data_IF_992364902072
#
_entry.id   IF_992364902072
#
_cell.length_a   1.000
_cell.length_b   1.000
_cell.length_c   1.000
_cell.angle_alpha   90.00
_cell.angle_beta   90.00
_cell.angle_gamma   90.00
#
_symmetry.space_group_name_H-M   'P 1'
#
loop_
_entity.id
_entity.type
_entity.pdbx_description
1 polymer ?
#
# COMPACT_ATOMS: atom_id res chain seq x y z
N UNK A 1 14.72 -96.20 5.84
CA UNK A 1 13.57 -94.74 5.86
C UNK A 1 14.36 -93.92 6.20
N UNK A 2 14.47 -93.15 5.66
CA UNK A 2 15.43 -91.55 6.18
C UNK A 2 13.91 -90.94 5.76
N UNK A 3 14.53 -89.76 6.65
CA UNK A 3 13.64 -88.31 6.30
C UNK A 3 13.76 -87.41 7.50
N UNK A 4 14.84 -86.91 8.10
CA UNK A 4 14.85 -85.39 7.96
C UNK A 4 14.18 -84.66 8.87
N UNK A 5 14.96 -83.86 9.98
CA UNK A 5 14.44 -82.96 10.61
C UNK A 5 14.29 -81.41 9.68
N UNK A 6 13.17 -80.62 9.89
CA UNK A 6 13.06 -79.25 9.28
C UNK A 6 13.88 -78.12 10.59
N UNK A 7 14.50 -77.33 9.74
CA UNK A 7 14.94 -76.40 10.53
C UNK A 7 14.05 -75.07 9.96
N UNK A 8 13.33 -74.38 10.86
CA UNK A 8 12.58 -73.24 10.43
C UNK A 8 13.76 -72.06 11.05
N UNK A 9 14.08 -71.33 9.89
CA UNK A 9 14.77 -69.90 10.19
C UNK A 9 13.89 -68.85 10.26
N UNK A 10 13.73 -68.35 11.28
CA UNK A 10 12.58 -67.05 11.20
C UNK A 10 13.64 -65.54 10.49
N UNK A 11 13.97 -65.28 9.61
CA UNK A 11 14.71 -64.09 9.13
C UNK A 11 13.63 -63.03 9.83
N UNK A 12 14.13 -62.40 10.62
CA UNK A 12 13.71 -60.84 11.15
C UNK A 12 14.24 -59.92 10.22
N UNK A 13 13.59 -59.21 9.34
CA UNK A 13 13.65 -57.73 8.79
C UNK A 13 13.66 -56.72 9.35
N UNK A 14 14.80 -56.50 9.44
CA UNK A 14 14.63 -54.80 10.13
C UNK A 14 14.53 -53.85 9.34
N UNK A 15 13.45 -52.99 9.38
CA UNK A 15 13.21 -51.70 7.92
C UNK A 15 13.50 -50.38 9.42
N UNK A 16 14.45 -50.22 8.93
CA UNK A 16 15.40 -48.96 8.94
C UNK A 16 14.65 -47.88 8.27
N UNK A 17 13.02 -47.36 9.02
CA UNK A 17 13.01 -46.32 8.65
C UNK A 17 13.40 -44.88 8.41
N UNK A 18 13.93 -44.61 6.73
CA UNK A 18 14.14 -43.20 7.12
C UNK A 18 13.44 -42.42 7.27
N UNK A 19 13.10 -41.42 8.19
CA UNK A 19 12.37 -40.44 8.94
C UNK A 19 12.52 -39.38 7.45
N UNK A 20 11.56 -39.44 6.02
CA UNK A 20 11.81 -38.20 5.48
C UNK A 20 10.86 -36.97 6.01
N UNK A 21 11.94 -36.36 6.86
CA UNK A 21 11.55 -35.18 7.11
C UNK A 21 10.84 -34.47 6.35
N UNK A 22 9.45 -33.57 5.83
CA UNK A 22 9.27 -32.82 4.96
C UNK A 22 9.74 -31.51 5.02
N UNK A 23 10.53 -30.54 3.65
CA UNK A 23 10.59 -29.35 4.04
C UNK A 23 9.95 -28.66 5.31
N UNK A 24 10.54 -27.54 5.65
CA UNK A 24 9.62 -27.15 6.37
C UNK A 24 8.80 -26.07 5.34
N UNK A 25 7.66 -26.03 5.39
CA UNK A 25 6.97 -24.78 4.72
C UNK A 25 7.80 -23.52 5.17
N UNK A 26 8.13 -22.54 4.50
CA UNK A 26 8.89 -21.22 4.36
C UNK A 26 7.46 -20.02 4.79
N UNK A 27 7.12 -20.00 5.91
CA UNK A 27 6.39 -18.81 6.77
C UNK A 27 6.20 -17.63 5.87
N UNK A 28 4.43 -17.82 5.56
CA UNK A 28 4.60 -16.04 4.89
C UNK A 28 4.49 -15.14 5.37
N UNK A 29 5.28 -14.34 4.77
CA UNK A 29 5.63 -12.77 5.21
C UNK A 29 4.39 -12.03 5.29
N UNK A 30 3.84 -11.47 6.53
CA UNK A 30 3.32 -10.47 6.37
C UNK A 30 3.04 -8.71 6.30
N UNK A 31 2.60 -8.44 5.69
CA UNK A 31 2.65 -6.80 4.41
C UNK A 31 1.55 -6.33 4.80
N UNK A 32 1.23 -5.52 6.18
CA UNK A 32 0.28 -4.06 6.57
C UNK A 32 1.03 -3.16 5.65
N UNK A 33 -0.67 -2.56 4.61
CA UNK A 33 -0.39 -1.29 3.87
C UNK A 33 -1.22 -0.32 4.89
N UNK A 34 -1.43 1.06 5.01
CA UNK A 34 -1.70 1.89 5.82
C UNK A 34 -2.15 2.83 4.63
N UNK A 35 -3.29 3.30 4.51
CA UNK A 35 -3.71 4.51 3.76
C UNK A 35 -3.93 5.67 5.06
N UNK A 36 -3.44 6.89 4.74
CA UNK A 36 -4.00 8.10 5.42
C UNK A 36 -4.28 9.53 4.34
N UNK A 37 -5.29 10.38 4.36
CA UNK A 37 -5.54 11.18 3.89
C UNK A 37 -5.46 11.91 5.65
N UNK A 38 -4.55 12.79 5.47
CA UNK A 38 -4.39 13.49 6.75
C UNK A 38 -4.69 15.33 6.64
N UNK A 39 -5.38 15.38 5.98
CA UNK A 39 -5.77 17.01 5.83
C UNK A 39 -4.78 18.32 6.44
N UNK A 40 -3.51 17.79 6.38
CA UNK A 40 -2.78 19.06 6.86
C UNK A 40 -1.97 20.15 6.41
N UNK A 41 -2.96 20.26 5.23
CA UNK A 41 -2.36 21.46 4.41
C UNK A 41 -2.95 22.62 5.25
N UNK A 42 -3.46 22.71 6.00
CA UNK A 42 -3.71 24.27 6.33
C UNK A 42 -4.60 25.22 5.53
N UNK A 43 -5.33 25.04 4.99
CA UNK A 43 -6.02 25.03 3.81
C UNK A 43 -7.96 25.00 3.86
N UNK A 44 -7.71 23.50 4.24
CA UNK A 44 -9.02 22.51 3.84
C UNK A 44 -9.60 22.72 5.47
N UNK A 45 -10.74 22.14 5.54
CA UNK A 45 -11.71 23.01 6.58
C UNK A 45 -11.90 21.64 7.55
N UNK A 46 -10.89 20.57 7.15
CA UNK A 46 -10.97 19.18 7.77
C UNK A 46 -9.34 19.53 8.65
N UNK A 47 -8.71 20.92 8.68
CA UNK A 47 -7.53 21.07 9.05
C UNK A 47 -7.64 21.10 10.56
N UNK A 48 -6.93 20.28 11.74
CA UNK A 48 -6.92 20.22 13.12
C UNK A 48 -5.14 20.40 13.61
N UNK A 49 -4.65 21.14 12.87
CA UNK A 49 -3.34 21.49 13.04
C UNK A 49 -2.37 20.22 13.77
N UNK A 50 -1.32 20.20 14.68
CA UNK A 50 -0.70 18.99 15.01
C UNK A 50 -1.31 17.82 15.57
N UNK A 51 -2.69 18.43 16.07
CA UNK A 51 -3.42 17.14 16.56
C UNK A 51 -3.52 16.09 15.59
N UNK A 52 -3.88 15.72 13.98
CA UNK A 52 -3.59 14.95 13.15
C UNK A 52 -2.34 14.18 12.95
N UNK A 53 -1.53 15.43 13.42
CA UNK A 53 0.31 14.49 13.04
C UNK A 53 0.48 13.70 14.33
N UNK A 54 0.02 14.06 15.62
CA UNK A 54 -0.10 13.44 17.12
C UNK A 54 -0.75 12.02 16.65
N UNK A 55 -1.85 12.21 16.10
CA UNK A 55 -2.78 10.80 15.79
C UNK A 55 -2.09 10.05 14.71
N UNK A 56 -1.79 10.38 13.79
CA UNK A 56 -1.00 9.54 12.82
C UNK A 56 0.16 9.11 13.24
N UNK A 57 1.18 9.88 13.98
CA UNK A 57 2.38 9.07 14.28
C UNK A 57 1.85 7.92 15.60
N UNK A 58 1.08 8.62 15.98
CA UNK A 58 0.10 7.09 17.00
C UNK A 58 -0.33 5.49 16.31
N UNK A 59 -1.22 6.17 15.18
CA UNK A 59 -1.54 4.75 14.40
C UNK A 59 -0.49 4.65 13.34
N UNK A 60 0.48 5.09 13.24
CA UNK A 60 1.46 4.58 12.96
C UNK A 60 2.57 3.25 13.87
N UNK A 61 2.48 4.23 14.68
CA UNK A 61 3.63 3.34 16.10
C UNK A 61 2.90 1.97 16.24
N UNK A 62 1.38 2.09 16.43
CA UNK A 62 1.09 0.82 16.83
C UNK A 62 0.29 -0.13 15.82
N UNK A 63 0.16 0.36 15.05
CA UNK A 63 -0.27 -0.66 13.84
C UNK A 63 1.12 -1.47 12.90
N UNK A 64 2.16 -0.51 13.12
CA UNK A 64 3.45 -1.06 12.45
C UNK A 64 2.96 -1.08 10.82
N UNK A 65 3.05 -0.58 10.16
CA UNK A 65 2.30 -0.88 8.72
C UNK A 65 3.77 -1.07 8.28
N UNK A 66 3.97 -1.92 7.00
CA UNK A 66 5.45 -2.20 5.89
C UNK A 66 5.21 -0.98 5.02
N UNK A 67 4.38 -0.34 4.65
CA UNK A 67 3.72 0.56 3.46
C UNK A 67 2.91 1.56 3.99
N UNK A 68 3.25 2.80 4.22
CA UNK A 68 2.36 4.06 4.11
C UNK A 68 1.97 4.80 3.18
N UNK A 69 1.12 5.04 2.82
CA UNK A 69 0.69 6.11 1.94
C UNK A 69 -0.34 7.09 2.42
N UNK A 70 0.29 8.49 2.61
CA UNK A 70 -0.16 9.50 2.68
C UNK A 70 -0.62 10.81 1.73
N UNK A 71 -1.81 11.33 1.99
CA UNK A 71 -2.35 12.01 0.79
C UNK A 71 -2.06 13.75 2.04
N UNK A 72 -2.93 14.66 1.36
CA UNK A 72 -2.80 15.87 1.61
C UNK A 72 -1.50 16.24 2.98
N UNK A 73 -0.68 15.70 2.95
CA UNK A 73 0.65 15.53 3.74
C UNK A 73 1.39 17.30 3.91
N UNK A 74 2.23 17.66 4.17
CA UNK A 74 3.46 18.79 3.95
C UNK A 74 4.82 18.22 3.69
N UNK A 75 5.15 18.53 2.80
CA UNK A 75 6.91 17.88 2.67
C UNK A 75 7.48 17.59 3.95
N UNK A 76 7.57 18.76 5.16
CA UNK A 76 8.06 18.17 6.51
C UNK A 76 7.09 17.52 7.42
N UNK A 77 6.30 16.86 7.17
CA UNK A 77 5.54 15.64 7.54
C UNK A 77 6.15 14.34 7.75
N UNK A 78 6.78 14.50 6.31
CA UNK A 78 7.23 12.88 6.25
C UNK A 78 8.58 12.58 7.04
N UNK A 79 9.03 13.19 7.27
CA UNK A 79 10.43 12.50 8.10
C UNK A 79 9.76 12.30 9.75
N UNK A 80 8.55 12.97 10.27
CA UNK A 80 8.18 12.52 11.57
C UNK A 80 7.30 11.31 10.88
N UNK A 81 6.42 10.72 10.37
CA UNK A 81 5.74 10.13 9.50
C UNK A 81 6.94 8.72 9.55
N UNK A 82 7.85 9.01 8.90
CA UNK A 82 8.69 8.34 8.83
C UNK A 82 9.55 7.57 9.96
N UNK A 83 9.85 8.80 10.65
CA UNK A 83 10.45 8.01 12.16
C UNK A 83 9.60 6.81 12.84
N UNK A 84 8.26 7.32 12.59
CA UNK A 84 7.37 6.49 13.64
C UNK A 84 7.01 4.81 12.89
N UNK A 85 7.28 4.85 11.61
CA UNK A 85 7.68 3.65 10.94
C UNK A 85 9.01 2.72 11.01
N UNK A 86 9.92 3.66 11.32
CA UNK A 86 10.76 3.53 11.40
C UNK A 86 12.12 3.24 10.18
N UNK A 87 13.04 2.55 10.06
CA UNK A 87 13.73 2.51 8.93
C UNK A 87 13.20 2.17 7.28
N UNK A 88 13.01 3.65 6.31
CA UNK A 88 12.43 3.48 5.46
C UNK A 88 12.56 3.81 4.50
N UNK A 89 12.29 3.85 3.63
CA UNK A 89 12.81 4.34 1.83
C UNK A 89 11.16 4.93 1.82
N UNK A 90 10.99 6.90 1.50
CA UNK A 90 9.80 7.40 1.31
C UNK A 90 10.66 8.16 0.10
N UNK A 91 9.09 8.44 -0.50
CA UNK A 91 9.28 9.18 -2.06
C UNK A 91 7.77 10.39 -1.55
N UNK A 92 8.14 11.50 -1.64
CA UNK A 92 7.50 12.46 -1.67
C UNK A 92 7.11 13.16 -2.89
N UNK A 93 5.86 13.71 -3.36
CA UNK A 93 5.00 14.61 -4.41
C UNK A 93 4.62 15.81 -4.33
N UNK A 94 4.91 16.76 -4.55
CA UNK A 94 3.77 18.25 -4.71
C UNK A 94 3.15 17.95 -5.57
N UNK A 95 1.59 18.70 -4.73
CA UNK A 95 0.82 18.55 -6.18
C UNK A 95 1.29 19.61 -6.92
N UNK A 96 0.50 20.31 -7.82
CA UNK A 96 1.11 21.17 -9.04
C UNK A 96 0.02 22.26 -9.10
N UNK A 97 0.68 23.77 -9.55
CA UNK A 97 -0.18 24.55 -10.09
C UNK A 97 -0.35 24.48 -11.86
N UNK A 98 -1.27 24.81 -12.38
CA UNK A 98 -1.37 24.70 -14.11
C UNK A 98 0.16 24.94 -14.51
N UNK A 99 0.95 25.87 -13.79
CA UNK A 99 1.85 26.82 -14.67
C UNK A 99 3.19 25.42 -14.15
N UNK A 100 3.19 23.90 -13.26
CA UNK A 100 4.10 23.35 -12.70
C UNK A 100 4.66 23.65 -11.53
N UNK A 101 4.35 24.97 -10.85
CA UNK A 101 4.90 25.35 -9.53
C UNK A 101 4.43 24.48 -8.39
N UNK A 102 4.51 24.34 -7.15
CA UNK A 102 4.30 23.30 -6.41
C UNK A 102 3.25 24.52 -5.58
N UNK A 103 1.79 23.32 -5.11
CA UNK A 103 1.17 23.82 -4.39
C UNK A 103 1.35 23.83 -2.76
N UNK A 104 1.23 24.70 -2.40
CA UNK A 104 1.58 25.10 -0.91
C UNK A 104 0.79 24.58 0.31
N UNK A 105 1.26 24.34 1.10
CA UNK A 105 0.32 24.19 2.47
C UNK A 105 0.57 25.49 3.26
N UNK A 106 -0.05 25.77 4.05
CA UNK A 106 -0.39 27.30 4.87
C UNK A 106 1.03 27.70 5.78
N UNK A 107 1.62 26.85 6.36
CA UNK A 107 3.05 26.90 6.33
C UNK A 107 3.99 27.37 5.21
N UNK A 108 3.68 27.71 4.35
CA UNK A 108 4.96 27.48 3.01
C UNK A 108 5.21 26.27 2.46
N UNK A 109 5.57 25.48 3.18
CA UNK A 109 5.63 23.64 2.72
C UNK A 109 4.73 23.10 1.51
N UNK A 110 5.33 22.22 0.64
CA UNK A 110 4.85 22.05 -0.74
C UNK A 110 3.90 21.05 -0.33
N UNK A 111 2.61 20.85 -1.12
CA UNK A 111 1.63 20.02 -0.48
C UNK A 111 1.53 18.95 -1.53
N UNK A 112 0.80 17.85 -1.14
CA UNK A 112 1.18 16.34 -1.71
C UNK A 112 0.99 15.28 -1.32
N UNK A 113 1.46 14.69 -1.76
CA UNK A 113 1.69 12.97 -1.13
C UNK A 113 3.10 12.17 -0.65
N UNK A 114 3.15 11.12 0.09
CA UNK A 114 4.00 10.04 0.46
C UNK A 114 4.12 9.10 0.40
N UNK A 115 4.65 8.42 -0.26
CA UNK A 115 4.86 6.74 -0.09
C UNK A 115 6.31 6.22 0.87
N UNK A 116 5.49 5.47 1.66
CA UNK A 116 7.21 4.93 2.12
C UNK A 116 7.10 3.25 2.44
N UNK A 117 8.28 2.64 2.22
CA UNK A 117 8.21 1.23 2.39
C UNK A 117 9.35 0.86 3.41
N UNK A 118 9.02 0.20 4.52
CA UNK A 118 10.44 -0.17 5.08
C UNK A 118 11.36 -0.57 4.52
N UNK A 119 13.09 -0.83 5.23
CA UNK A 119 13.70 -0.61 3.99
C UNK A 119 14.27 -2.27 3.94
N UNK A 120 13.58 -3.43 4.61
CA UNK A 120 13.60 -4.92 4.53
C UNK A 120 12.63 -5.05 2.99
N UNK A 121 11.78 -4.27 2.10
CA UNK A 121 10.55 -4.66 1.79
C UNK A 121 11.23 -3.43 0.13
N UNK A 122 11.74 -2.37 0.33
CA UNK A 122 12.04 -1.25 -0.52
C UNK A 122 13.06 -1.90 -0.91
N UNK A 123 13.06 -1.11 -2.61
CA UNK A 123 13.99 -1.27 -3.48
C UNK A 123 14.69 -0.05 -4.10
N UNK A 124 14.55 0.66 -5.40
CA UNK A 124 14.67 1.18 -6.30
C UNK A 124 14.59 2.42 -6.15
N UNK A 125 15.13 3.51 -7.05
CA UNK A 125 14.97 5.12 -6.80
C UNK A 125 13.57 5.34 -6.84
N UNK A 126 12.77 6.13 -5.92
CA UNK A 126 11.34 6.91 -6.06
C UNK A 126 11.16 7.44 -7.62
N UNK A 127 10.21 7.29 -8.12
CA UNK A 127 9.51 7.76 -9.18
C UNK A 127 8.44 8.63 -8.76
N UNK A 128 7.86 9.78 -10.09
CA UNK A 128 7.04 10.82 -9.53
C UNK A 128 6.29 11.39 -10.91
N UNK A 129 5.22 11.75 -10.66
CA UNK A 129 4.34 12.28 -12.23
C UNK A 129 3.01 12.94 -11.82
N UNK A 130 2.88 13.93 -12.83
CA UNK A 130 1.47 14.37 -12.90
C UNK A 130 0.88 13.88 -13.89
N UNK A 131 -0.20 13.48 -13.58
CA UNK A 131 -1.23 12.65 -14.67
C UNK A 131 -1.72 13.68 -15.53
N UNK A 132 -1.80 13.07 -17.16
CA UNK A 132 -2.35 13.00 -17.84
C UNK A 132 -3.44 14.11 -18.06
N UNK A 133 -4.53 13.24 -17.36
CA UNK A 133 -6.17 14.23 -17.12
C UNK A 133 -5.78 14.56 -16.03
N UNK A 134 -6.47 15.79 -15.99
CA UNK A 134 -6.29 17.22 -14.45
C UNK A 134 -7.51 17.51 -15.06
N UNK A 135 -8.59 18.06 -13.71
CA UNK A 135 -9.58 18.64 -13.92
C UNK A 135 -9.70 20.25 -13.54
N UNK A 136 -10.54 20.84 -13.83
CA UNK A 136 -10.12 22.37 -14.15
C UNK A 136 -9.66 23.19 -12.87
N UNK A 137 -8.93 22.35 -11.70
CA UNK A 137 -8.47 23.16 -10.66
C UNK A 137 -7.88 23.68 -10.95
N UNK A 138 -6.98 24.32 -9.83
CA UNK A 138 -5.63 25.21 -9.02
C UNK A 138 -4.67 23.74 -9.14
N UNK A 139 -5.11 22.48 -8.25
CA UNK A 139 -4.73 21.49 -7.69
C UNK A 139 -4.40 20.06 -8.82
N UNK A 140 -3.42 20.35 -9.85
CA UNK A 140 -2.78 19.52 -10.26
C UNK A 140 -2.73 17.93 -9.80
N UNK A 141 -3.55 17.34 -9.98
CA UNK A 141 -2.85 15.53 -9.19
C UNK A 141 -1.83 14.78 -9.77
N UNK A 142 -0.83 14.63 -9.12
CA UNK A 142 0.60 13.80 -9.27
C UNK A 142 0.05 12.64 -8.41
N UNK A 143 1.18 11.54 -8.61
CA UNK A 143 1.66 9.93 -8.19
C UNK A 143 3.03 10.32 -7.91
N UNK A 144 3.40 9.16 -6.83
CA UNK A 144 4.60 8.89 -6.31
C UNK A 144 4.65 7.17 -6.06
N UNK A 145 5.31 6.45 -7.15
CA UNK A 145 6.25 5.17 -6.73
C UNK A 145 7.55 5.06 -6.11
N UNK A 146 7.98 3.84 -5.03
CA UNK A 146 8.86 2.94 -4.83
C UNK A 146 8.78 1.68 -5.54
N UNK A 147 9.50 1.83 -6.99
CA UNK A 147 9.15 0.26 -7.79
C UNK A 147 11.07 -0.25 -7.23
N UNK A 148 10.14 -1.59 -7.89
CA UNK A 148 11.43 -2.83 -7.11
C UNK A 148 12.06 -2.81 -5.96
N UNK A 149 12.34 -3.97 -5.76
CA UNK A 149 12.68 -4.96 -4.44
C UNK A 149 11.62 -5.69 -3.62
N UNK A 150 11.69 -5.90 -2.67
CA UNK A 150 10.63 -7.50 -2.08
C UNK A 150 9.11 -6.66 -2.61
N UNK A 151 8.78 -5.51 -2.44
CA UNK A 151 7.33 -4.96 -3.14
C UNK A 151 7.48 -3.72 -3.45
N UNK A 152 6.87 -3.18 -4.17
CA UNK A 152 6.95 -2.20 -4.91
C UNK A 152 5.19 -1.17 -4.52
N UNK A 153 6.07 0.00 -3.83
CA UNK A 153 4.08 0.72 -3.49
C UNK A 153 4.00 2.27 -4.21
N UNK A 154 2.71 2.61 -4.55
CA UNK A 154 2.43 3.62 -5.50
C UNK A 154 1.48 4.33 -4.04
N UNK A 155 1.55 5.60 -4.35
CA UNK A 155 0.52 6.49 -3.81
C UNK A 155 0.17 7.28 -4.63
N UNK A 156 -1.26 7.97 -4.15
CA UNK A 156 -1.95 8.75 -5.30
C UNK A 156 -2.96 9.74 -4.66
N UNK A 157 -3.80 10.97 -4.80
CA UNK A 157 -4.56 11.59 -4.51
C UNK A 157 -5.47 12.06 -5.77
N UNK A 158 -6.27 11.65 -6.16
CA UNK A 158 -7.20 11.86 -7.53
C UNK A 158 -7.83 12.82 -7.27
N UNK A 159 -8.75 12.93 -8.47
CA UNK A 159 -9.03 14.66 -8.73
C UNK A 159 -10.86 13.93 -7.64
N UNK A 160 -11.39 15.22 -6.68
CA UNK A 160 -12.71 15.07 -5.99
C UNK A 160 -13.36 15.60 -6.70
N UNK A 161 -13.05 16.87 -7.91
CA UNK A 161 -14.10 17.62 -8.74
C UNK A 161 -14.29 17.10 -10.06
N UNK A 162 -13.93 16.25 -10.39
CA UNK A 162 -14.94 15.05 -11.66
C UNK A 162 -14.18 13.29 -11.42
N UNK A 163 -15.29 12.52 -11.22
CA UNK A 163 -15.37 11.19 -11.03
C UNK A 163 -14.78 10.57 -12.11
N UNK A 164 -14.77 11.43 -13.60
CA UNK A 164 -14.33 10.74 -14.70
C UNK A 164 -13.17 10.93 -14.94
N UNK A 165 -12.51 12.14 -14.15
CA UNK A 165 -10.95 12.39 -14.46
C UNK A 165 -10.43 11.55 -13.45
N UNK A 166 -11.04 11.41 -12.19
CA UNK A 166 -10.42 10.45 -11.16
C UNK A 166 -10.08 9.28 -11.77
N UNK A 167 -11.35 8.84 -12.82
CA UNK A 167 -11.07 7.26 -13.38
C UNK A 167 -10.03 6.83 -14.34
N UNK A 168 -10.22 7.92 -14.78
CA UNK A 168 -8.54 7.79 -16.10
C UNK A 168 -7.51 8.38 -15.34
N UNK A 169 -7.19 9.30 -13.82
CA UNK A 169 -6.03 9.32 -13.59
C UNK A 169 -5.89 7.64 -12.77
N UNK A 170 -6.91 6.81 -12.26
CA UNK A 170 -6.58 5.54 -11.18
C UNK A 170 -6.33 4.85 -12.57
N UNK A 171 -6.80 4.61 -13.67
CA UNK A 171 -6.61 3.93 -14.80
C UNK A 171 -4.93 4.23 -15.15
N UNK A 172 -4.68 5.56 -15.60
CA UNK A 172 -3.17 5.68 -15.80
C UNK A 172 -2.00 5.38 -14.25
N UNK A 173 -2.23 5.22 -13.82
CA UNK A 173 -1.44 4.70 -12.32
C UNK A 173 -1.80 3.39 -12.22
N UNK A 174 -2.49 2.66 -12.30
CA UNK A 174 -2.94 1.10 -12.43
C UNK A 174 -2.03 0.02 -13.83
N UNK A 175 -1.96 1.22 -14.50
CA UNK A 175 -1.11 0.70 -15.74
C UNK A 175 0.53 0.95 -15.55
N UNK A 176 0.91 1.89 -14.72
CA UNK A 176 2.00 2.00 -14.17
C UNK A 176 2.37 0.82 -13.54
N UNK A 177 1.73 0.36 -12.42
CA UNK A 177 1.94 0.13 -11.15
C UNK A 177 2.00 -1.48 -11.69
N UNK A 178 1.25 -2.10 -13.05
CA UNK A 178 1.23 -3.08 -13.70
C UNK A 178 2.35 -3.14 -14.06
N UNK A 179 3.09 -2.42 -14.99
CA UNK A 179 4.63 -2.68 -14.82
C UNK A 179 5.90 -2.86 -14.06
N UNK A 180 5.48 -2.84 -12.66
CA UNK A 180 6.49 -2.95 -11.81
C UNK A 180 5.99 -4.79 -11.53
N UNK A 181 5.17 -5.77 -11.62
CA UNK A 181 4.89 -6.73 -11.43
C UNK A 181 5.78 -7.62 -12.18
N UNK A 182 6.22 -7.45 -13.15
CA UNK A 182 7.30 -8.28 -13.48
C UNK A 182 8.56 -8.35 -12.41
N UNK A 183 8.95 -7.45 -11.90
CA UNK A 183 10.17 -7.09 -10.40
C UNK A 183 9.52 -7.63 -9.11
N UNK A 184 8.11 -8.10 -8.98
CA UNK A 184 7.55 -8.52 -7.56
C UNK A 184 6.16 -8.39 -7.41
N UNK A 185 5.74 -8.11 -6.05
CA UNK A 185 4.57 -7.85 -5.58
C UNK A 185 4.35 -6.03 -5.54
N UNK A 186 2.87 -5.31 -6.10
CA UNK A 186 2.70 -4.45 -6.07
C UNK A 186 1.35 -4.07 -5.35
N UNK A 187 1.66 -2.64 -3.98
CA UNK A 187 0.48 -2.08 -3.79
C UNK A 187 0.33 -0.97 -4.00
N UNK A 188 -0.66 -0.20 -4.51
CA UNK A 188 -1.04 1.05 -5.01
C UNK A 188 -2.32 1.34 -4.25
N UNK A 189 -2.42 2.51 -3.52
CA UNK A 189 -2.89 2.75 -2.14
C UNK A 189 -2.88 4.32 -2.33
N UNK A 190 -4.16 5.15 -1.94
CA UNK A 190 -4.11 6.61 -1.65
C UNK A 190 -6.19 6.85 -2.03
N UNK A 191 -6.74 8.09 -1.75
CA UNK A 191 -7.53 8.63 -1.71
C UNK A 191 -7.84 8.61 -3.06
N UNK A 192 -9.08 8.14 -3.64
CA UNK A 192 -8.98 7.59 -4.92
C UNK A 192 -10.51 9.08 -5.29
N UNK A 193 -10.93 9.28 -4.42
CA UNK A 193 -12.33 10.09 -4.26
C UNK A 193 -13.05 9.67 -5.29
N UNK A 194 -13.22 8.48 -5.62
CA UNK A 194 -14.46 7.09 -6.34
C UNK A 194 -14.86 6.65 -5.23
N UNK A 195 -15.82 5.92 -5.48
CA UNK A 195 -16.57 5.30 -4.15
C UNK A 195 -16.83 3.51 -5.05
N UNK A 196 -16.19 2.12 -4.22
CA UNK A 196 -17.20 1.07 -4.83
C UNK A 196 -18.84 1.06 -5.01
N UNK A 197 -18.82 0.39 -6.04
CA UNK A 197 -20.35 0.60 -7.11
C UNK A 197 -20.78 2.05 -6.96
N UNK A 198 -19.80 3.12 -7.32
CA UNK A 198 -19.85 4.35 -6.78
C UNK A 198 -20.14 4.36 -9.30
N UNK A 199 -20.50 5.95 -9.21
CA UNK A 199 -20.63 6.42 -10.55
C UNK A 199 -19.82 7.32 -10.85
N UNK A 200 -18.50 7.59 -11.48
CA UNK A 200 -17.63 6.38 -11.69
C UNK A 200 -17.53 5.14 -10.83
N UNK A 201 -17.63 4.10 -10.90
CA UNK A 201 -17.25 3.17 -9.87
C UNK A 201 -15.64 2.63 -9.24
N UNK A 202 -15.02 2.98 -8.44
CA UNK A 202 -13.62 2.50 -8.00
C UNK A 202 -12.91 1.34 -8.65
N UNK A 203 -14.10 0.69 -8.95
CA UNK A 203 -13.39 -1.72 -9.48
C UNK A 203 -13.48 -1.08 -10.91
N UNK A 204 -13.74 0.04 -11.62
CA UNK A 204 -13.51 0.25 -12.80
C UNK A 204 -12.16 0.48 -13.49
N UNK A 205 -11.29 0.81 -12.84
CA UNK A 205 -9.88 0.71 -12.53
C UNK A 205 -9.01 -0.32 -12.24
N UNK A 206 -9.25 -0.91 -11.75
CA UNK A 206 -8.62 -2.34 -11.23
C UNK A 206 -8.25 -2.84 -12.43
N UNK A 207 -7.58 -3.84 -12.69
CA UNK A 207 -6.69 -3.99 -13.61
C UNK A 207 -6.67 -5.82 -13.55
N UNK A 208 -6.45 -6.33 -14.65
CA UNK A 208 -5.97 -8.19 -14.79
C UNK A 208 -4.96 -8.43 -13.75
N UNK A 209 -4.56 -9.24 -12.87
CA UNK A 209 -3.73 -9.10 -11.89
C UNK A 209 -3.46 -8.63 -10.58
N UNK A 210 -4.63 -7.66 -10.62
CA UNK A 210 -4.56 -7.20 -9.31
C UNK A 210 -6.60 -7.52 -8.36
N UNK A 211 -6.25 -7.09 -7.37
CA UNK A 211 -7.66 -6.80 -6.58
C UNK A 211 -7.70 -5.83 -5.70
N UNK A 212 -8.74 -5.01 -5.28
CA UNK A 212 -9.22 -4.10 -4.78
C UNK A 212 -9.77 -4.36 -3.44
N UNK A 213 -9.50 -3.60 -2.39
CA UNK A 213 -10.07 -3.46 -1.10
C UNK A 213 -10.43 -2.21 -0.59
N UNK A 214 -11.12 -1.36 -0.03
CA UNK A 214 -11.49 0.11 0.50
C UNK A 214 -12.10 0.00 1.87
N UNK A 215 -12.31 1.36 2.21
CA UNK A 215 -12.77 1.93 3.09
C UNK A 215 -14.55 1.28 3.35
N UNK A 216 -15.20 1.53 2.23
CA UNK A 216 -16.55 1.54 2.01
C UNK A 216 -16.72 3.09 1.54
N UNK A 217 -16.01 4.33 1.66
CA UNK A 217 -15.60 5.27 1.10
C UNK A 217 -14.49 5.66 -0.25
N UNK A 218 -13.76 6.13 -0.15
CA UNK A 218 -12.74 6.82 -1.23
C UNK A 218 -11.15 6.25 -0.76
N UNK A 219 -10.94 5.87 0.23
CA UNK A 219 -9.81 5.04 0.18
C UNK A 219 -10.03 3.94 -0.28
N UNK A 220 -8.45 3.07 -0.98
CA UNK A 220 -8.47 2.30 -1.86
C UNK A 220 -7.01 1.59 -1.49
N UNK A 221 -7.42 0.56 -1.74
CA UNK A 221 -5.41 -0.59 -1.49
C UNK A 221 -6.06 -1.13 -2.82
N UNK A 222 -4.92 -1.41 -3.91
CA UNK A 222 -4.87 -2.06 -4.93
C UNK A 222 -3.48 -3.57 -4.28
N UNK A 223 -3.91 -4.61 -4.81
CA UNK A 223 -2.71 -5.31 -4.58
C UNK A 223 -2.62 -6.29 -5.58
N UNK A 224 -1.22 -6.81 -6.22
CA UNK A 224 -1.51 -7.75 -7.23
C UNK A 224 -1.43 -9.08 -6.50
N UNK A 225 -2.10 -10.07 -7.58
CA UNK A 225 -2.61 -11.25 -6.90
C UNK A 225 -1.68 -12.28 -6.24
N UNK A 226 -0.30 -11.89 -6.66
CA UNK A 226 0.90 -12.53 -5.99
C UNK A 226 0.77 -12.50 -4.20
N UNK A 227 -0.47 -11.82 -3.73
CA UNK A 227 0.15 -11.18 -2.57
C UNK A 227 -1.96 -11.50 -2.36
N UNK A 228 -2.17 -12.47 -1.33
CA UNK A 228 -2.72 -13.20 -0.91
C UNK A 228 -3.69 -12.13 0.81
N UNK A 229 -5.02 -11.69 0.57
CA UNK A 229 -5.75 -11.05 0.61
C UNK A 229 -5.71 -11.58 2.14
N UNK A 230 -5.88 -10.87 3.61
CA UNK A 230 -5.56 -11.73 4.97
C UNK A 230 -6.94 -10.74 5.65
N UNK A 231 -6.75 -9.47 6.13
CA UNK A 231 -8.05 -8.56 6.16
C UNK A 231 -8.06 -7.02 5.93
N UNK A 232 -8.97 -6.15 6.22
CA UNK A 232 -8.77 -5.17 5.79
C UNK A 232 -9.84 -3.85 7.01
N UNK A 233 -9.22 -3.55 7.75
CA UNK A 233 -10.40 -2.21 8.80
C UNK A 233 -10.16 -1.30 8.59
N UNK A 234 -10.83 0.00 9.13
CA UNK A 234 -10.50 1.10 9.17
C UNK A 234 -10.18 1.57 10.84
N UNK A 235 -9.34 2.27 10.81
CA UNK A 235 -9.09 3.13 12.02
C UNK A 235 -9.57 4.07 12.37
N UNK A 236 -9.89 4.55 13.53
CA UNK A 236 -10.38 6.13 13.54
C UNK A 236 -9.50 6.98 14.27
N UNK A 237 -9.63 8.02 13.27
CA UNK A 237 -8.62 9.33 13.45
C UNK A 237 -8.86 10.61 14.37
N UNK A 238 -10.37 9.84 15.22
CA UNK A 238 -10.95 10.47 16.89
C UNK A 238 -10.56 11.77 16.23
N UNK A 239 -11.77 12.25 14.93
CA UNK A 239 -12.05 13.43 14.21
C UNK A 239 -10.83 14.61 14.05
N UNK A 240 -9.62 14.57 13.70
CA UNK A 240 -8.26 15.11 13.34
C UNK A 240 -8.55 15.23 12.04
N UNK A 241 -8.99 14.48 11.40
CA UNK A 241 -9.28 14.71 9.70
C UNK A 241 -10.33 13.72 9.49
N UNK A 242 -11.29 14.53 7.95
CA UNK A 242 -12.28 13.73 8.17
C UNK A 242 -12.34 12.17 7.24
N UNK A 243 -11.24 11.54 6.93
CA UNK A 243 -11.01 10.00 6.63
C UNK A 243 -10.75 9.09 7.79
N UNK A 244 -11.14 8.46 7.99
CA UNK A 244 -10.62 7.34 8.68
C UNK A 244 -9.01 7.26 8.04
N UNK A 245 -8.41 6.01 8.82
CA UNK A 245 -7.26 5.38 8.30
C UNK A 245 -7.75 4.18 7.61
N UNK A 246 -6.98 3.57 6.56
CA UNK A 246 -7.42 2.56 6.25
C UNK A 246 -6.11 1.63 6.26
N UNK A 247 -6.30 0.43 6.39
CA UNK A 247 -5.40 -0.75 7.19
C UNK A 247 -5.57 -2.26 6.01
N UNK A 248 -5.23 -2.65 5.41
CA UNK A 248 -4.65 -4.09 4.51
C UNK A 248 -3.74 -4.36 5.22
N UNK A 249 -3.94 -6.15 5.39
CA UNK A 249 -2.66 -7.23 5.93
C UNK A 249 -3.01 -7.68 4.59
N UNK A 250 -1.97 -8.16 3.95
CA UNK A 250 -1.60 -9.55 2.75
C UNK A 250 -0.68 -10.19 3.27
N UNK A 251 -0.51 -11.40 2.34
CA UNK A 251 0.46 -11.88 2.88
C UNK A 251 1.63 -12.52 1.54
N UNK A 252 2.53 -12.42 1.98
CA UNK A 252 3.78 -12.57 0.79
C UNK A 252 4.53 -13.95 1.07
N UNK A 253 3.84 -14.74 -0.28
CA UNK A 253 4.46 -16.19 0.40
C UNK A 253 5.94 -16.72 -0.42
#
# INVERSE_FOLDING_TARGET
MRFLARLVAVMSLALFGIAVVPPGASAATTVKVLQLNICHSGVAGCFTGEAVMTKAVSVISSTRPQVLSVNEACSGDVERLRAAMGAARAQFVAAQRPDGAPVLCQNGQRYGNAVMVVDSLAGGAGVTGRYTAQDGSSEMRVWACLPAGALSACTTHLSARSGTTALAQCKELMTRAAGYTAAGPVVVSGDLNLRYQGSPDAQSCNRSGFYRKGDGSVQHVFASTNLTFVSGRTIDMAGTTDHPGWLVTVSMS
#
